data_IF_535554705485
#
_entry.id   IF_535554705485
#
_cell.length_a   1.000
_cell.length_b   1.000
_cell.length_c   1.000
_cell.angle_alpha   90.00
_cell.angle_beta   90.00
_cell.angle_gamma   90.00
#
_symmetry.space_group_name_H-M   'P 1'
#
loop_
_entity.id
_entity.type
_entity.pdbx_description
1 polymer ?
#
# COMPACT_ATOMS: atom_id res chain seq x y z
N UNK A 1 -8.49 91.23 37.12
CA UNK A 1 -9.42 91.58 36.97
C UNK A 1 -10.38 90.76 35.87
N UNK A 2 -11.39 90.26 36.30
CA UNK A 2 -12.74 89.47 35.28
C UNK A 2 -12.91 89.13 34.33
N UNK A 3 -13.59 87.43 34.86
CA UNK A 3 -14.18 87.18 33.98
C UNK A 3 -14.26 87.46 32.91
N UNK A 4 -15.14 86.07 31.72
CA UNK A 4 -16.00 85.83 31.55
C UNK A 4 -15.71 84.51 30.74
N UNK A 5 -16.83 83.18 31.18
CA UNK A 5 -17.38 82.26 30.17
C UNK A 5 -17.99 82.43 29.09
N UNK A 6 -17.56 81.73 28.15
CA UNK A 6 -18.87 81.15 27.40
C UNK A 6 -18.48 79.41 27.08
N UNK A 7 -19.63 78.85 26.54
CA UNK A 7 -19.35 77.53 25.88
C UNK A 7 -19.95 77.28 24.78
N UNK A 8 -18.92 76.38 23.70
CA UNK A 8 -19.72 75.37 23.22
C UNK A 8 -19.04 74.15 22.46
N UNK A 9 -19.21 73.25 22.44
CA UNK A 9 -19.74 71.53 21.93
C UNK A 9 -18.59 71.79 20.30
N UNK A 10 -17.65 70.87 20.12
CA UNK A 10 -17.89 69.09 20.58
C UNK A 10 -17.82 68.68 19.21
N UNK A 11 -16.50 67.78 19.55
CA UNK A 11 -16.33 66.10 18.98
C UNK A 11 -15.37 65.39 19.15
N UNK A 12 -15.71 64.19 20.18
CA UNK A 12 -14.81 63.63 20.97
C UNK A 12 -15.28 62.07 19.73
N UNK A 13 -13.89 62.12 18.93
CA UNK A 13 -13.99 61.07 17.91
C UNK A 13 -13.56 59.56 19.18
N UNK A 14 -14.25 58.73 18.74
CA UNK A 14 -14.75 57.25 19.21
C UNK A 14 -13.15 56.33 19.25
N UNK A 15 -13.59 55.90 20.27
CA UNK A 15 -12.28 54.82 21.30
C UNK A 15 -12.19 53.55 19.91
N UNK A 16 -10.87 53.29 19.50
CA UNK A 16 -10.57 52.27 18.37
C UNK A 16 -10.95 51.27 19.21
N UNK A 17 -11.99 49.96 19.09
CA UNK A 17 -12.31 49.02 19.55
C UNK A 17 -10.73 47.83 18.99
N UNK A 18 -10.08 47.65 20.21
CA UNK A 18 -9.31 46.25 19.49
C UNK A 18 -9.97 45.24 19.25
N UNK A 19 -9.70 45.02 17.89
CA UNK A 19 -10.31 43.38 17.81
C UNK A 19 -9.38 42.36 17.81
N UNK A 20 -9.29 41.47 18.64
CA UNK A 20 -8.22 40.50 18.65
C UNK A 20 -8.05 40.01 17.28
N UNK A 21 -6.88 39.28 16.90
CA UNK A 21 -6.79 38.98 15.18
C UNK A 21 -7.61 37.15 15.80
N UNK A 22 -8.65 37.34 14.77
CA UNK A 22 -9.52 35.50 14.46
C UNK A 22 -8.41 35.08 14.33
N UNK A 23 -8.21 33.71 14.87
CA UNK A 23 -7.83 32.58 14.91
C UNK A 23 -8.59 32.05 13.51
N UNK A 24 -7.79 32.50 12.06
CA UNK A 24 -8.14 31.54 10.97
C UNK A 24 -7.90 30.15 11.54
N UNK A 25 -8.84 29.54 11.92
CA UNK A 25 -9.02 27.64 11.94
C UNK A 25 -8.76 27.52 10.02
N UNK A 26 -8.04 27.07 9.81
CA UNK A 26 -7.48 26.33 8.54
C UNK A 26 -9.05 25.44 8.46
N UNK A 27 -9.75 24.73 7.65
CA UNK A 27 -10.16 23.99 7.23
C UNK A 27 -9.31 22.78 7.26
N UNK A 28 -9.51 21.66 8.42
CA UNK A 28 -9.91 20.62 8.65
C UNK A 28 -9.27 19.76 7.21
N UNK A 29 -8.84 19.28 5.84
CA UNK A 29 -9.21 18.63 5.22
C UNK A 29 -9.14 17.36 5.16
N UNK A 30 -10.75 17.22 5.39
CA UNK A 30 -11.17 16.23 5.78
C UNK A 30 -11.30 14.66 4.90
N UNK A 31 -9.98 13.97 4.80
CA UNK A 31 -9.83 12.99 4.16
C UNK A 31 -10.73 11.72 3.76
N UNK A 32 -11.79 11.98 2.66
CA UNK A 32 -12.84 11.10 2.26
C UNK A 32 -12.32 10.20 2.16
N UNK A 33 -11.95 9.40 3.08
CA UNK A 33 -11.66 7.80 2.93
C UNK A 33 -12.51 6.89 1.95
N UNK A 34 -12.28 6.75 1.02
CA UNK A 34 -12.76 5.86 -0.16
C UNK A 34 -13.44 4.87 0.12
N UNK A 35 -14.64 4.11 0.38
CA UNK A 35 -15.47 2.88 1.04
C UNK A 35 -15.21 2.13 -1.02
N UNK A 36 -15.01 0.72 -0.54
CA UNK A 36 -14.75 0.32 -1.28
C UNK A 36 -16.27 -0.38 -2.13
N UNK A 37 -16.31 -0.34 -3.62
CA UNK A 37 -17.33 -1.18 -3.71
C UNK A 37 -17.80 -2.74 -3.86
N UNK A 38 -16.43 -3.31 -3.64
CA UNK A 38 -16.58 -4.70 -3.37
C UNK A 38 -15.42 -4.98 -2.68
N UNK A 39 -15.41 -6.32 -1.94
CA UNK A 39 -14.22 -7.03 -0.98
C UNK A 39 -13.97 -8.11 -0.90
N UNK A 40 -13.32 -8.88 -0.98
CA UNK A 40 -12.69 -10.25 -1.23
C UNK A 40 -11.14 -10.96 -0.73
N UNK A 41 -11.62 -12.20 -1.27
CA UNK A 41 -9.52 -12.57 -0.42
C UNK A 41 -9.74 -13.79 -1.48
N UNK A 42 -8.30 -14.02 -1.86
CA UNK A 42 -7.67 -15.08 -2.01
C UNK A 42 -6.40 -15.63 -1.97
N UNK A 43 -6.61 -16.83 -1.80
CA UNK A 43 -5.09 -17.68 -1.17
C UNK A 43 -4.15 -17.83 -2.20
N UNK A 44 -2.25 -17.48 -1.22
CA UNK A 44 -1.17 -17.57 -2.14
C UNK A 44 -0.53 -18.45 -1.24
N UNK A 45 -0.60 -20.21 -1.41
CA UNK A 45 -0.64 -21.11 -0.31
C UNK A 45 -1.16 -21.11 0.63
N UNK A 46 -0.36 -21.06 1.82
CA UNK A 46 -0.84 -20.70 3.13
C UNK A 46 -1.45 -19.55 3.48
N UNK A 47 -1.23 -17.93 2.66
CA UNK A 47 -1.66 -17.02 3.19
C UNK A 47 -3.08 -16.67 2.72
N UNK A 48 -3.46 -16.36 3.26
CA UNK A 48 -5.06 -15.34 2.63
C UNK A 48 -4.94 -13.70 2.25
N UNK A 49 -5.07 -13.20 1.09
CA UNK A 49 -5.02 -11.94 0.55
C UNK A 49 -5.95 -11.40 0.38
N UNK A 50 -6.20 -10.72 1.64
CA UNK A 50 -7.51 -9.87 1.44
C UNK A 50 -7.55 -8.24 0.51
N UNK A 51 -8.58 -8.20 -0.66
CA UNK A 51 -8.31 -7.41 -1.98
C UNK A 51 -9.88 -6.51 -1.63
N UNK A 52 -9.58 -5.16 -2.51
CA UNK A 52 -10.86 -4.80 -2.35
C UNK A 52 -10.68 -4.12 -3.62
N UNK A 53 -12.03 -3.51 -4.64
CA UNK A 53 -11.95 -2.79 -5.84
C UNK A 53 -12.46 -0.99 -4.82
N UNK A 54 -12.25 -0.34 -5.55
CA UNK A 54 -12.63 1.14 -4.89
C UNK A 54 -13.43 1.72 -6.06
N UNK A 55 -14.76 2.49 -5.89
CA UNK A 55 -15.20 3.78 -6.47
C UNK A 55 -14.30 4.20 -7.66
N UNK A 56 -13.14 4.24 -7.99
CA UNK A 56 -12.53 4.95 -8.84
C UNK A 56 -11.82 3.32 -9.68
N UNK A 57 -12.54 2.31 -9.62
CA UNK A 57 -11.82 1.29 -10.38
C UNK A 57 -10.59 0.79 -9.71
N UNK A 58 -10.33 0.96 -9.01
CA UNK A 58 -8.55 0.92 -8.11
C UNK A 58 -8.72 -0.24 -7.77
N UNK A 59 -8.05 -1.24 -7.99
CA UNK A 59 -7.81 -3.03 -7.19
C UNK A 59 -6.96 -2.43 -6.21
N UNK A 60 -7.07 -2.96 -4.99
CA UNK A 60 -6.17 -2.50 -3.79
C UNK A 60 -6.02 -4.20 -3.12
N UNK A 61 -4.64 -4.42 -2.68
CA UNK A 61 -4.61 -5.47 -1.62
C UNK A 61 -4.06 -5.18 -0.40
N UNK A 62 -4.72 -5.45 0.71
CA UNK A 62 -4.28 -5.30 1.90
C UNK A 62 -2.74 -5.06 2.45
N UNK A 63 -2.54 -3.48 2.67
CA UNK A 63 -0.83 -3.96 3.30
C UNK A 63 -0.29 -4.76 4.06
N UNK A 64 -1.49 -5.24 5.07
CA UNK A 64 -0.99 -6.01 5.99
C UNK A 64 -1.02 -7.31 5.26
N UNK A 65 -2.13 -7.47 4.77
CA UNK A 65 -1.63 -9.01 3.62
C UNK A 65 -0.57 -9.71 2.83
N UNK A 66 -0.01 -8.90 2.09
CA UNK A 66 0.99 -8.57 1.35
C UNK A 66 2.17 -8.69 2.30
N UNK A 67 2.07 -8.09 3.53
CA UNK A 67 3.44 -8.11 4.86
C UNK A 67 3.56 -9.28 5.27
N UNK A 68 2.14 -10.46 5.33
CA UNK A 68 2.49 -11.72 5.89
C UNK A 68 3.01 -12.38 4.85
N UNK A 69 2.59 -11.88 3.48
CA UNK A 69 2.87 -12.58 2.29
C UNK A 69 4.34 -13.13 2.67
N UNK A 70 5.08 -12.07 2.49
CA UNK A 70 6.64 -12.06 2.77
C UNK A 70 7.61 -12.43 3.65
N UNK A 71 6.48 -12.62 5.06
CA UNK A 71 7.00 -13.33 6.18
C UNK A 71 7.94 -12.55 7.23
N UNK A 72 8.36 -11.10 6.94
CA UNK A 72 9.29 -10.68 7.36
C UNK A 72 8.65 -9.94 8.73
N UNK A 73 9.41 -10.18 9.67
CA UNK A 73 9.93 -10.30 11.24
C UNK A 73 9.84 -8.20 10.71
N UNK A 74 8.98 -7.76 11.69
CA UNK A 74 9.55 -6.19 11.94
C UNK A 74 10.62 -6.04 12.93
N UNK A 75 12.01 -6.63 13.05
CA UNK A 75 13.10 -6.74 13.63
C UNK A 75 13.49 -5.21 14.04
N UNK A 76 14.56 -5.33 14.76
CA UNK A 76 15.34 -4.39 15.17
C UNK A 76 15.81 -3.65 14.50
N UNK A 77 16.76 -4.25 13.49
CA UNK A 77 17.35 -3.65 12.11
C UNK A 77 16.34 -3.06 10.90
N UNK A 78 15.28 -3.64 11.20
CA UNK A 78 14.53 -2.16 10.34
C UNK A 78 13.66 -1.22 11.17
N UNK A 79 14.04 -1.35 12.53
CA UNK A 79 13.58 0.20 12.93
C UNK A 79 14.14 0.86 13.20
N UNK A 80 15.55 0.26 13.55
CA UNK A 80 16.75 1.09 13.56
C UNK A 80 17.11 1.81 11.80
N UNK A 81 17.09 1.06 10.65
CA UNK A 81 16.64 1.97 9.68
C UNK A 81 15.55 2.59 9.73
N UNK A 82 14.45 2.35 10.23
CA UNK A 82 13.24 3.53 10.66
C UNK A 82 13.85 4.85 10.89
N UNK A 83 14.62 5.13 11.93
CA UNK A 83 15.07 5.47 12.45
C UNK A 83 15.88 6.59 11.86
N UNK A 84 17.40 6.00 11.10
CA UNK A 84 18.24 6.44 10.48
C UNK A 84 17.96 7.40 8.68
N UNK A 85 16.36 7.23 8.71
CA UNK A 85 16.41 7.74 7.45
C UNK A 85 15.23 9.03 7.89
N UNK A 86 15.68 10.36 8.07
CA UNK A 86 14.86 11.45 8.26
C UNK A 86 13.65 12.22 7.13
N UNK A 87 14.36 12.00 6.23
CA UNK A 87 13.84 12.20 4.56
C UNK A 87 13.33 11.21 4.31
N UNK A 88 11.81 10.44 4.49
CA UNK A 88 10.65 10.20 4.19
C UNK A 88 10.39 9.29 2.87
N UNK A 89 11.30 7.88 2.85
CA UNK A 89 10.45 6.97 2.37
C UNK A 89 10.62 5.61 3.42
N UNK A 90 9.78 5.29 4.20
CA UNK A 90 8.94 4.05 4.34
C UNK A 90 9.16 2.90 3.48
N UNK A 91 10.09 2.09 3.36
CA UNK A 91 9.71 1.07 2.69
C UNK A 91 9.41 -0.19 3.92
N UNK A 92 8.25 -1.06 3.44
CA UNK A 92 7.97 -2.35 3.93
C UNK A 92 9.29 -2.99 4.69
N UNK A 93 9.27 -3.60 5.49
CA UNK A 93 10.81 -4.77 6.34
C UNK A 93 11.26 -6.04 4.95
N UNK A 94 10.20 -6.11 4.39
CA UNK A 94 10.58 -6.97 3.14
C UNK A 94 11.39 -6.08 2.11
N UNK A 95 11.26 -5.05 1.47
CA UNK A 95 11.70 -4.53 1.07
C UNK A 95 13.11 -3.33 1.17
N UNK A 96 13.06 -2.94 2.92
CA UNK A 96 14.00 -2.10 3.39
C UNK A 96 16.06 -2.66 3.29
N UNK A 97 15.89 -3.85 2.99
CA UNK A 97 17.00 -4.03 2.96
C UNK A 97 18.06 -3.27 1.88
N UNK A 98 19.01 -2.93 1.94
CA UNK A 98 20.00 -1.67 1.36
C UNK A 98 20.44 -2.76 -0.56
N UNK A 99 20.35 -3.91 0.00
CA UNK A 99 21.19 -4.10 -1.99
C UNK A 99 19.76 -4.46 -2.38
N UNK A 100 18.59 -4.33 -1.92
CA UNK A 100 17.67 -4.17 -2.63
C UNK A 100 17.39 -3.17 -3.27
N UNK A 101 17.20 -1.93 -2.80
CA UNK A 101 17.07 -0.59 -3.20
C UNK A 101 17.29 -0.35 -4.61
N UNK A 102 18.77 -0.19 -5.01
CA UNK A 102 18.82 -0.23 -6.09
C UNK A 102 17.59 -0.56 -7.79
N UNK A 103 16.92 -1.82 -6.70
CA UNK A 103 16.11 -2.46 -8.17
C UNK A 103 14.59 -2.01 -7.80
N UNK A 104 14.29 -1.32 -6.60
CA UNK A 104 13.20 -0.53 -6.71
C UNK A 104 12.73 0.82 -7.63
N UNK A 105 12.13 1.00 -8.54
CA UNK A 105 11.74 1.54 -9.48
C UNK A 105 11.15 2.65 -8.89
N UNK A 106 11.43 4.18 -8.86
CA UNK A 106 10.21 5.39 -8.25
C UNK A 106 8.78 4.78 -8.22
N UNK A 107 8.20 4.69 -8.85
CA UNK A 107 6.91 4.69 -9.05
C UNK A 107 6.85 3.58 -7.86
N UNK A 108 7.08 2.70 -7.84
CA UNK A 108 7.22 1.37 -6.86
C UNK A 108 7.24 2.18 -5.54
N UNK A 109 8.91 3.11 -5.34
CA UNK A 109 8.75 3.80 -4.25
C UNK A 109 8.17 4.32 -3.72
N UNK A 110 7.21 5.67 -4.65
CA UNK A 110 6.34 6.21 -4.19
C UNK A 110 4.95 5.94 -3.83
N UNK A 111 4.55 4.93 -4.29
CA UNK A 111 3.70 3.80 -3.84
C UNK A 111 3.50 3.38 -2.58
N UNK A 112 4.50 2.82 -2.10
CA UNK A 112 5.10 2.33 -1.17
C UNK A 112 4.97 3.04 0.62
N UNK A 113 5.30 4.36 0.01
CA UNK A 113 5.25 5.31 1.05
C UNK A 113 4.10 5.95 0.95
N UNK A 114 2.96 5.97 0.35
CA UNK A 114 1.87 6.62 0.25
C UNK A 114 0.40 5.78 0.22
N UNK A 115 0.12 4.54 0.91
CA UNK A 115 -0.21 3.44 1.17
C UNK A 115 -2.03 3.90 0.82
N UNK A 116 -2.68 3.25 0.28
CA UNK A 116 -3.91 4.12 -0.09
C UNK A 116 -4.92 3.68 1.21
N UNK A 117 -5.32 4.66 1.90
CA UNK A 117 -6.22 4.57 2.97
C UNK A 117 -7.96 4.46 2.42
N UNK A 118 -8.71 3.23 2.83
CA UNK A 118 -10.06 2.99 2.11
C UNK A 118 -10.24 2.23 3.27
N UNK A 119 -12.14 2.15 3.05
CA UNK A 119 -12.76 1.52 3.91
C UNK A 119 -13.29 0.06 3.23
N UNK A 120 -13.26 -1.16 4.04
CA UNK A 120 -13.74 -2.42 3.34
C UNK A 120 -15.58 -1.43 3.41
N UNK A 121 -16.09 -2.70 2.53
CA UNK A 121 -17.59 -2.57 2.15
C UNK A 121 -18.13 -3.11 3.25
N UNK A 122 -18.15 -3.41 4.24
CA UNK A 122 -18.93 -3.84 5.38
C UNK A 122 -18.45 -4.09 6.91
N UNK A 123 -18.80 -3.25 7.90
CA UNK A 123 -17.93 -3.20 9.29
C UNK A 123 -16.53 -2.70 8.73
N UNK A 124 -15.91 -1.88 8.00
CA UNK A 124 -14.56 -2.09 8.24
C UNK A 124 -14.11 -0.92 8.96
N UNK A 125 -12.76 -1.56 9.38
CA UNK A 125 -12.29 -0.48 9.95
C UNK A 125 -10.82 0.07 8.80
N UNK A 126 -11.05 1.59 9.26
CA UNK A 126 -9.74 2.13 8.45
C UNK A 126 -8.18 1.20 8.01
N UNK A 127 -8.79 0.78 6.63
CA UNK A 127 -7.42 -0.08 6.43
C UNK A 127 -6.08 0.21 5.71
N UNK A 128 -5.31 0.25 5.37
CA UNK A 128 -4.33 0.61 3.92
C UNK A 128 -4.28 -0.48 2.72
N UNK A 129 -4.33 -0.12 1.34
CA UNK A 129 -3.95 -0.84 0.45
C UNK A 129 -2.98 -0.36 -0.34
N UNK A 130 -2.71 -1.36 -0.82
CA UNK A 130 -1.49 -1.20 -1.81
C UNK A 130 -2.38 -1.59 -3.37
N UNK A 131 -1.45 -0.51 -4.72
CA UNK A 131 -2.42 -0.99 -5.80
C UNK A 131 -2.16 -2.31 -5.97
N UNK A 132 -2.62 -3.36 -6.48
CA UNK A 132 -2.54 -5.05 -6.92
C UNK A 132 -1.64 -4.95 -8.03
N UNK A 133 -1.05 -4.15 -8.96
CA UNK A 133 -0.13 -4.40 -9.68
C UNK A 133 0.86 -4.25 -8.81
N UNK A 134 1.22 -3.97 -7.78
CA UNK A 134 2.41 -3.50 -7.04
C UNK A 134 3.22 -4.80 -6.64
N UNK A 135 2.08 -6.02 -6.63
CA UNK A 135 2.69 -7.58 -6.01
C UNK A 135 3.52 -8.22 -7.24
N UNK A 136 3.80 -8.08 -8.46
CA UNK A 136 4.15 -8.47 -8.77
C UNK A 136 5.31 -7.06 -9.64
N UNK A 137 5.54 -6.12 -8.99
CA UNK A 137 6.21 -5.23 -9.43
C UNK A 137 7.59 -5.51 -7.83
N UNK A 138 6.59 -5.74 -6.39
CA UNK A 138 7.54 -6.38 -4.94
C UNK A 138 8.28 -7.39 -6.03
N UNK A 139 7.55 -8.44 -6.65
CA UNK A 139 8.73 -9.74 -6.64
C UNK A 139 9.60 -9.24 -8.16
N UNK A 140 9.18 -8.72 -8.73
CA UNK A 140 10.23 -8.12 -9.93
C UNK A 140 11.66 -7.90 -8.96
N UNK A 141 11.39 -7.08 -8.32
CA UNK A 141 12.32 -6.26 -6.96
C UNK A 141 13.70 -7.64 -6.78
N UNK A 142 12.96 -8.52 -6.40
CA UNK A 142 13.60 -9.79 -5.93
C UNK A 142 14.51 -10.20 -7.11
N UNK A 143 13.77 -10.65 -8.20
CA UNK A 143 14.47 -11.32 -9.11
C UNK A 143 15.35 -10.31 -10.08
N UNK A 144 15.24 -9.10 -10.08
CA UNK A 144 16.37 -8.00 -10.50
C UNK A 144 17.32 -8.41 -9.65
N UNK A 145 17.44 -8.60 -8.44
CA UNK A 145 18.26 -7.92 -7.04
C UNK A 145 19.18 -9.89 -7.44
N UNK A 146 18.15 -10.37 -7.54
CA UNK A 146 18.78 -11.72 -7.72
C UNK A 146 19.80 -12.49 -8.89
N UNK A 147 19.31 -12.05 -10.10
CA UNK A 147 19.66 -11.93 -11.56
C UNK A 147 21.28 -11.10 -11.34
N UNK A 148 21.78 -10.06 -10.76
CA UNK A 148 22.85 -9.06 -10.58
C UNK A 148 23.62 -9.45 -9.37
N UNK A 149 23.73 -11.13 -8.24
CA UNK A 149 23.93 -12.05 -7.41
C UNK A 149 23.98 -10.64 -6.54
N UNK A 150 22.92 -9.61 -6.19
CA UNK A 150 22.68 -9.22 -4.71
C UNK A 150 22.06 -9.28 -3.59
N UNK A 151 21.42 -10.89 -4.10
CA UNK A 151 20.87 -11.39 -2.79
C UNK A 151 21.31 -12.14 -1.92
N UNK A 152 21.30 -12.18 -0.87
CA UNK A 152 21.55 -12.44 0.49
C UNK A 152 21.22 -13.88 0.54
N UNK A 153 21.86 -14.80 1.09
CA UNK A 153 21.09 -15.97 1.61
C UNK A 153 20.07 -16.14 2.22
N UNK A 154 19.85 -15.58 3.20
CA UNK A 154 18.59 -15.36 4.19
C UNK A 154 17.24 -14.90 3.32
N UNK A 155 17.70 -14.30 2.02
CA UNK A 155 16.83 -13.46 1.15
C UNK A 155 16.48 -14.75 -0.26
N UNK A 156 17.17 -15.80 0.07
CA UNK A 156 17.25 -16.54 -1.12
C UNK A 156 15.86 -17.37 -1.07
N UNK A 157 15.07 -17.55 -0.62
CA UNK A 157 13.94 -18.10 -0.28
C UNK A 157 12.17 -16.82 -0.72
N UNK A 158 12.82 -15.65 -0.33
CA UNK A 158 11.85 -14.64 -1.12
C UNK A 158 12.01 -14.61 -2.77
N UNK A 159 13.26 -14.56 -3.08
CA UNK A 159 13.56 -15.02 -5.03
C UNK A 159 12.84 -15.59 -5.28
N UNK A 160 13.03 -16.89 -4.56
CA UNK A 160 12.56 -18.31 -5.16
C UNK A 160 10.56 -18.27 -4.85
N UNK A 161 10.53 -17.37 -3.90
CA UNK A 161 8.74 -17.47 -4.02
C UNK A 161 8.12 -16.15 -5.03
N UNK A 162 8.72 -15.06 -5.28
CA UNK A 162 8.20 -14.29 -5.87
C UNK A 162 8.36 -14.79 -7.18
N UNK A 163 9.55 -15.49 -7.58
CA UNK A 163 9.72 -16.68 -9.21
C UNK A 163 8.04 -17.28 -9.50
N UNK A 164 8.06 -18.15 -8.46
CA UNK A 164 6.72 -18.95 -8.34
C UNK A 164 5.46 -17.93 -8.21
N UNK A 165 5.30 -16.90 -7.69
CA UNK A 165 4.39 -16.30 -7.85
C UNK A 165 4.39 -15.61 -9.23
N UNK A 166 5.18 -14.73 -9.58
CA UNK A 166 4.73 -14.57 -10.96
C UNK A 166 4.65 -15.45 -12.32
N UNK A 167 5.31 -16.71 -11.85
CA UNK A 167 4.74 -17.51 -13.00
C UNK A 167 3.95 -18.07 -13.02
N UNK A 168 2.72 -18.20 -11.58
CA UNK A 168 1.57 -18.36 -11.38
C UNK A 168 0.73 -17.52 -11.89
N UNK A 169 0.97 -15.76 -11.17
CA UNK A 169 0.37 -15.09 -12.18
C UNK A 169 0.24 -14.90 -13.47
N UNK A 170 1.76 -15.18 -14.13
CA UNK A 170 1.19 -14.97 -15.41
C UNK A 170 0.48 -15.95 -16.62
N UNK A 171 0.39 -17.31 -15.79
CA UNK A 171 -0.62 -18.49 -16.34
C UNK A 171 -1.93 -18.13 -15.98
N UNK A 172 -2.53 -17.29 -14.78
CA UNK A 172 -3.25 -17.34 -14.60
C UNK A 172 -3.82 -16.05 -15.27
N UNK A 173 -2.93 -15.37 -15.55
CA UNK A 173 -3.37 -14.15 -16.72
C UNK A 173 -3.75 -14.45 -17.77
N UNK A 174 -3.18 -15.15 -18.07
CA UNK A 174 -3.32 -15.12 -19.89
C UNK A 174 -4.54 -16.29 -19.87
N UNK A 175 -5.29 -16.86 -19.02
CA UNK A 175 -6.47 -18.03 -18.90
C UNK A 175 -7.66 -17.10 -18.42
N UNK A 176 -7.09 -15.99 -17.69
CA UNK A 176 -8.02 -14.36 -17.30
C UNK A 176 -9.01 -14.21 -18.60
N UNK A 177 -7.80 -13.70 -19.29
CA UNK A 177 -8.02 -12.68 -20.78
C UNK A 177 -8.26 -13.82 -21.62
N UNK A 178 -8.48 -14.58 -21.50
CA UNK A 178 -8.74 -15.60 -22.59
C UNK A 178 -10.07 -15.93 -22.57
N UNK A 179 -10.52 -16.05 -21.08
CA UNK A 179 -11.91 -16.43 -20.43
C UNK A 179 -12.75 -14.97 -20.50
N UNK A 180 -11.99 -13.82 -20.75
CA UNK A 180 -13.01 -12.65 -20.93
C UNK A 180 -12.96 -12.47 -22.21
N UNK A 181 -12.23 -12.38 -23.09
CA UNK A 181 -12.28 -12.50 -24.21
C UNK A 181 -13.07 -13.43 -25.12
N UNK A 182 -13.78 -14.62 -24.80
CA UNK A 182 -14.48 -15.47 -25.38
C UNK A 182 -15.81 -15.40 -24.57
N UNK A 183 -15.71 -15.04 -23.39
CA UNK A 183 -16.78 -14.90 -22.51
C UNK A 183 -17.18 -16.08 -21.52
N UNK A 184 -16.14 -17.08 -21.41
CA UNK A 184 -16.06 -18.25 -20.66
C UNK A 184 -16.01 -17.46 -19.23
N UNK A 185 -15.77 -16.57 -19.29
CA UNK A 185 -15.87 -15.38 -17.66
C UNK A 185 -17.14 -16.46 -16.55
N UNK A 186 -18.49 -16.19 -17.66
CA UNK A 186 -19.84 -16.25 -17.18
C UNK A 186 -20.14 -17.46 -17.16
N UNK A 187 -19.51 -18.70 -17.93
CA UNK A 187 -19.54 -20.02 -17.49
C UNK A 187 -18.91 -21.13 -16.73
N UNK A 188 -17.49 -20.18 -16.71
CA UNK A 188 -16.48 -20.85 -15.42
C UNK A 188 -17.33 -20.98 -14.20
N UNK A 189 -17.11 -22.04 -13.25
CA UNK A 189 -17.68 -22.29 -11.93
C UNK A 189 -16.86 -21.47 -11.15
N UNK A 190 -17.24 -21.03 -10.17
CA UNK A 190 -16.87 -19.90 -9.09
C UNK A 190 -15.57 -20.10 -8.42
N UNK A 191 -14.56 -19.14 -8.39
CA UNK A 191 -13.33 -19.64 -7.63
C UNK A 191 -12.28 -20.55 -9.05
N UNK A 192 -12.75 -20.71 -10.15
CA UNK A 192 -12.37 -21.51 -11.23
C UNK A 192 -10.67 -21.04 -11.35
N UNK A 193 -10.44 -19.97 -11.76
CA UNK A 193 -9.39 -19.22 -11.58
C UNK A 193 -8.43 -19.21 -10.43
N UNK A 194 -8.89 -19.44 -8.95
CA UNK A 194 -7.93 -19.57 -7.80
C UNK A 194 -7.76 -20.95 -7.44
N UNK A 195 -8.48 -21.82 -8.26
CA UNK A 195 -8.11 -23.32 -8.23
C UNK A 195 -6.65 -23.50 -9.39
N UNK A 196 -7.26 -23.18 -10.42
CA UNK A 196 -5.88 -22.70 -11.40
C UNK A 196 -4.57 -22.47 -11.00
N UNK A 197 -4.67 -21.62 -10.17
CA UNK A 197 -3.56 -20.75 -9.07
C UNK A 197 -3.00 -21.51 -8.32
N UNK A 198 -3.92 -21.85 -7.43
CA UNK A 198 -3.22 -22.81 -6.42
C UNK A 198 -2.73 -23.92 -7.13
N UNK A 199 -2.44 -24.50 -8.09
CA UNK A 199 -2.26 -25.98 -8.81
C UNK A 199 -0.59 -25.10 -9.14
N UNK A 200 -0.89 -24.13 -9.73
CA UNK A 200 0.83 -23.36 -10.42
C UNK A 200 1.54 -23.54 -8.87
N UNK A 201 1.27 -23.35 -8.10
CA UNK A 201 1.77 -22.83 -7.26
C UNK A 201 2.90 -24.08 -6.73
N UNK A 202 1.46 -25.48 -5.87
CA UNK A 202 1.43 -26.74 -5.36
C UNK A 202 2.61 -27.00 -6.44
N UNK A 203 2.31 -27.20 -7.62
CA UNK A 203 3.36 -28.29 -8.72
C UNK A 203 4.76 -27.62 -8.80
N UNK A 204 5.44 -26.44 -8.33
CA UNK A 204 6.38 -25.55 -8.52
C UNK A 204 7.18 -25.36 -7.51
N UNK A 205 6.09 -25.78 -6.07
CA UNK A 205 6.98 -25.94 -4.54
C UNK A 205 7.26 -27.25 -4.84
N UNK A 206 6.88 -28.09 -5.17
CA UNK A 206 7.41 -29.84 -4.55
C UNK A 206 9.12 -29.72 -4.63
N UNK A 207 10.05 -29.34 -5.90
CA UNK A 207 11.37 -29.25 -5.79
C UNK A 207 11.96 -28.74 -4.75
N UNK A 208 11.62 -26.94 -4.08
CA UNK A 208 11.82 -26.32 -3.77
C UNK A 208 11.70 -26.91 -2.37
N UNK A 209 10.82 -27.19 -1.96
CA UNK A 209 10.61 -27.78 -0.14
C UNK A 209 11.62 -29.10 0.39
N UNK A 210 12.79 -29.91 -0.71
CA UNK A 210 13.71 -30.82 -0.80
C UNK A 210 14.57 -30.03 -0.51
N UNK A 211 14.82 -28.32 -0.64
CA UNK A 211 16.02 -28.05 -0.76
C UNK A 211 16.53 -27.07 0.39
N UNK A 212 15.46 -27.25 1.78
CA UNK A 212 15.60 -26.54 2.80
C UNK A 212 15.70 -27.89 3.99
N UNK A 213 17.17 -27.83 4.75
CA UNK A 213 17.11 -28.73 5.34
C UNK A 213 17.06 -28.04 6.60
N UNK A 214 16.56 -28.84 7.73
CA UNK A 214 15.50 -28.49 8.86
C UNK A 214 16.60 -27.45 9.89
#
# INVERSE_FOLDING_TARGET
MKNHLHNARGQTTPRAYNTAPTSHLHPKHQSHVEVAIRSGSFSIGEHLIDCSVLPNGTRVLSERSVHRLFRSKRGGAHYQRKKKNEDGAFLPSYLSPNNLYPYINNDLLVALKQPISYRQVVGGKSANGLNAEMLPDICSVYLRARRAGRIHSKQVHFANQAELLLEAFAKTGIIALVDEATGYEKLRPERALQGKFSKYLTREMQPWQKTFPD
#
